data_IF_167686571925
#
_entry.id   IF_167686571925
#
_cell.length_a   1.000
_cell.length_b   1.000
_cell.length_c   1.000
_cell.angle_alpha   90.00
_cell.angle_beta   90.00
_cell.angle_gamma   90.00
#
_symmetry.space_group_name_H-M   'P 1'
#
loop_
_entity.id
_entity.type
_entity.pdbx_description
1 polymer ?
#
# COMPACT_ATOMS: atom_id res chain seq x y z
N UNK A 1 -31.74 -1.63 -15.33
CA UNK A 1 -30.37 -1.73 -14.96
C UNK A 1 -29.85 -3.09 -16.25
N UNK A 2 -29.04 -2.63 -17.30
CA UNK A 2 -28.12 -3.36 -17.78
C UNK A 2 -27.01 -3.22 -17.61
N UNK A 3 -26.66 -4.93 -16.15
CA UNK A 3 -25.51 -5.23 -15.88
C UNK A 3 -24.86 -5.40 -17.09
N UNK A 4 -23.83 -4.79 -17.42
CA UNK A 4 -22.79 -5.48 -18.68
C UNK A 4 -21.61 -6.13 -18.03
N UNK A 5 -21.99 -7.73 -18.02
CA UNK A 5 -20.85 -8.39 -17.76
C UNK A 5 -19.82 -8.37 -18.32
N UNK A 6 -18.64 -7.84 -17.74
CA UNK A 6 -17.29 -8.05 -18.19
C UNK A 6 -16.88 -9.31 -18.34
N UNK A 7 -16.53 -10.08 -19.96
CA UNK A 7 -16.11 -10.72 -19.71
C UNK A 7 -15.03 -11.15 -19.27
N UNK A 8 -13.81 -9.98 -19.41
CA UNK A 8 -12.51 -10.37 -18.72
C UNK A 8 -12.28 -9.22 -17.15
N UNK A 9 -11.83 -10.01 -16.19
CA UNK A 9 -11.00 -8.38 -15.56
C UNK A 9 -10.04 -8.09 -15.76
N UNK A 10 -9.83 -7.00 -16.38
CA UNK A 10 -8.01 -6.84 -16.75
C UNK A 10 -7.69 -5.78 -16.09
N UNK A 11 -7.07 -6.01 -15.49
CA UNK A 11 -5.76 -4.67 -14.54
C UNK A 11 -4.46 -4.23 -15.63
N UNK A 12 -3.83 -3.15 -15.44
CA UNK A 12 -3.07 -2.52 -16.18
C UNK A 12 -1.76 -1.51 -15.94
N UNK A 13 -0.67 -1.49 -16.52
CA UNK A 13 0.25 -0.33 -16.47
C UNK A 13 -0.22 -0.01 -17.74
N UNK A 14 0.12 1.48 -18.48
CA UNK A 14 0.57 2.17 -19.21
C UNK A 14 1.62 2.85 -19.57
N UNK A 15 2.52 3.36 -19.88
CA UNK A 15 3.44 4.39 -20.20
C UNK A 15 3.13 4.66 -21.67
N UNK A 16 3.14 6.01 -21.81
CA UNK A 16 3.04 6.72 -23.47
C UNK A 16 4.40 7.49 -23.43
N UNK A 17 5.09 8.11 -24.03
CA UNK A 17 6.63 8.67 -24.35
C UNK A 17 5.74 9.40 -26.13
N UNK A 18 6.05 10.76 -26.20
CA UNK A 18 6.45 11.05 -27.61
C UNK A 18 8.30 10.50 -27.78
N UNK A 19 8.11 9.91 -29.52
CA UNK A 19 9.00 9.79 -29.83
C UNK A 19 10.24 10.25 -30.25
N UNK A 20 11.61 10.53 -30.23
CA UNK A 20 12.42 11.45 -29.88
C UNK A 20 12.58 11.85 -31.24
N UNK A 21 12.60 10.95 -32.64
CA UNK A 21 12.55 11.18 -33.42
C UNK A 21 11.68 11.93 -34.88
N UNK A 22 10.64 12.12 -34.57
CA UNK A 22 9.02 12.32 -35.30
C UNK A 22 8.30 12.46 -34.09
N UNK A 23 8.10 12.74 -32.94
CA UNK A 23 6.77 13.77 -32.54
C UNK A 23 5.91 12.16 -32.28
N UNK A 24 5.96 10.99 -32.52
CA UNK A 24 4.59 10.41 -32.35
C UNK A 24 4.59 9.50 -31.36
N UNK A 25 3.73 9.62 -31.08
CA UNK A 25 2.65 8.89 -29.31
C UNK A 25 3.43 7.24 -29.75
N UNK A 26 4.31 7.00 -28.74
CA UNK A 26 5.02 5.54 -28.43
C UNK A 26 4.13 4.62 -27.16
N UNK A 27 3.56 4.01 -26.61
CA UNK A 27 2.69 3.51 -25.71
C UNK A 27 3.09 1.69 -25.52
N UNK A 28 3.95 1.77 -24.27
CA UNK A 28 3.95 0.79 -23.60
C UNK A 28 2.95 -0.03 -22.31
N UNK A 29 2.02 -0.80 -23.14
CA UNK A 29 1.40 -1.54 -21.69
C UNK A 29 1.31 -2.60 -21.47
N UNK A 30 1.37 -2.99 -20.29
CA UNK A 30 0.88 -4.19 -19.78
C UNK A 30 -0.39 -4.65 -18.99
N UNK A 31 -0.82 -5.67 -19.50
CA UNK A 31 -2.39 -6.12 -19.64
C UNK A 31 -2.10 -7.17 -18.22
N UNK A 32 -2.81 -7.58 -17.33
CA UNK A 32 -3.24 -8.61 -16.46
C UNK A 32 -4.39 -9.25 -16.34
N UNK A 33 -4.34 -10.12 -16.65
CA UNK A 33 -5.89 -10.85 -16.45
C UNK A 33 -6.32 -11.76 -15.29
N UNK A 34 -7.04 -10.98 -14.29
CA UNK A 34 -7.59 -11.99 -13.40
C UNK A 34 -8.15 -12.55 -13.59
N UNK A 35 -9.34 -12.74 -14.12
CA UNK A 35 -10.46 -13.84 -14.88
C UNK A 35 -10.37 -12.79 -16.31
N UNK A 36 -10.70 -14.44 -17.36
CA UNK A 36 -11.03 -14.43 -18.49
C UNK A 36 -10.11 -14.73 -19.40
N UNK A 37 -10.43 -14.66 -21.00
CA UNK A 37 -8.93 -15.23 -21.55
C UNK A 37 -8.32 -14.10 -22.27
N UNK A 38 -7.53 -13.57 -22.17
CA UNK A 38 -6.45 -12.76 -23.41
C UNK A 38 -7.22 -12.73 -24.71
N UNK A 39 -7.00 -11.63 -25.44
CA UNK A 39 -7.71 -12.17 -26.83
C UNK A 39 -6.94 -12.55 -27.56
N UNK A 40 -7.32 -13.49 -28.40
CA UNK A 40 -6.47 -14.34 -29.42
C UNK A 40 -5.26 -13.56 -30.59
N UNK A 41 -4.41 -13.29 -30.43
CA UNK A 41 -3.85 -12.17 -31.35
C UNK A 41 -1.98 -12.90 -31.62
N UNK A 42 -1.52 -12.67 -32.73
CA UNK A 42 -0.35 -13.50 -32.99
C UNK A 42 0.51 -12.59 -32.61
N UNK A 43 1.33 -13.06 -31.29
CA UNK A 43 2.86 -12.43 -30.74
C UNK A 43 3.76 -12.18 -31.80
N UNK A 44 5.05 -10.99 -31.28
CA UNK A 44 6.26 -10.91 -31.73
C UNK A 44 5.71 -10.50 -33.26
N UNK A 45 4.60 -10.24 -33.51
CA UNK A 45 4.87 -9.18 -34.64
C UNK A 45 3.67 -8.02 -34.95
N UNK A 46 4.09 -6.96 -35.58
CA UNK A 46 3.90 -5.50 -35.53
C UNK A 46 2.68 -5.99 -36.62
N UNK A 47 1.56 -5.86 -36.09
CA UNK A 47 -0.26 -5.90 -36.54
C UNK A 47 -0.90 -4.67 -36.50
N UNK A 48 -1.70 -4.32 -37.10
CA UNK A 48 -2.93 -3.02 -36.96
C UNK A 48 -4.08 -3.94 -36.47
N UNK A 49 -3.96 -3.73 -35.13
CA UNK A 49 -5.08 -4.22 -34.31
C UNK A 49 -6.70 -3.30 -34.59
N UNK A 50 -7.18 -4.29 -34.44
CA UNK A 50 -8.75 -3.35 -34.81
C UNK A 50 -9.00 -2.76 -33.40
N UNK A 51 -8.60 -2.93 -32.27
CA UNK A 51 -8.79 -2.20 -30.86
C UNK A 51 -7.31 -1.37 -31.02
N UNK A 52 -6.65 -0.83 -31.36
CA UNK A 52 -5.91 0.34 -31.59
C UNK A 52 -5.50 0.91 -33.43
N UNK A 53 -6.40 1.66 -33.90
CA UNK A 53 -6.50 1.94 -35.21
C UNK A 53 -5.36 2.96 -35.72
N UNK A 54 -4.83 3.61 -34.06
CA UNK A 54 -3.84 4.67 -34.17
C UNK A 54 -2.09 4.75 -34.39
N UNK A 55 -2.14 3.47 -35.22
CA UNK A 55 -0.68 2.47 -35.79
C UNK A 55 -0.50 0.84 -35.76
N UNK A 56 0.25 0.72 -34.80
CA UNK A 56 1.16 -0.33 -35.13
C UNK A 56 0.67 -1.16 -33.36
N UNK A 57 0.25 -2.00 -33.30
CA UNK A 57 0.53 -2.85 -32.42
C UNK A 57 1.67 -4.30 -32.31
N UNK A 58 2.46 -4.49 -30.92
CA UNK A 58 3.10 -5.24 -30.50
C UNK A 58 2.79 -6.32 -29.82
N UNK A 59 2.17 -7.39 -30.01
CA UNK A 59 2.23 -8.19 -28.89
C UNK A 59 2.98 -9.35 -28.12
N UNK A 60 3.18 -9.42 -27.05
CA UNK A 60 3.91 -10.14 -26.51
C UNK A 60 3.60 -10.84 -24.63
N UNK A 61 4.59 -12.17 -24.63
CA UNK A 61 3.61 -12.68 -23.28
C UNK A 61 4.71 -11.59 -22.34
N UNK A 62 4.28 -10.88 -21.53
CA UNK A 62 5.04 -10.52 -20.69
C UNK A 62 5.74 -11.18 -19.84
N UNK A 63 6.85 -10.85 -19.76
CA UNK A 63 8.12 -11.52 -18.83
C UNK A 63 9.02 -10.42 -17.88
N UNK A 64 9.62 -10.70 -17.13
CA UNK A 64 10.58 -9.92 -16.32
C UNK A 64 11.07 -8.67 -17.27
N UNK A 65 11.41 -8.78 -18.15
CA UNK A 65 12.39 -7.60 -19.05
C UNK A 65 11.26 -6.57 -19.49
N UNK A 66 9.88 -7.30 -20.34
CA UNK A 66 8.54 -6.63 -20.10
C UNK A 66 8.48 -5.95 -18.97
N UNK A 67 8.29 -5.94 -18.13
CA UNK A 67 7.92 -5.26 -16.77
C UNK A 67 9.10 -4.38 -16.50
N UNK A 68 10.52 -4.35 -16.69
CA UNK A 68 11.93 -3.46 -16.69
C UNK A 68 11.73 -2.61 -17.58
N UNK A 69 11.45 -2.67 -19.07
CA UNK A 69 11.62 -1.84 -20.26
C UNK A 69 9.90 -0.87 -19.70
N UNK A 70 9.03 -1.28 -19.98
CA UNK A 70 8.07 -0.21 -19.22
C UNK A 70 8.33 0.55 -18.27
N UNK A 71 8.75 0.37 -17.12
CA UNK A 71 9.37 0.95 -16.06
C UNK A 71 10.45 2.28 -16.40
N UNK A 72 11.10 1.49 -17.01
CA UNK A 72 12.61 2.56 -17.51
C UNK A 72 12.03 3.71 -18.36
N UNK A 73 10.97 3.70 -18.99
CA UNK A 73 10.12 4.83 -19.88
C UNK A 73 9.63 5.80 -18.50
N UNK A 74 8.98 5.37 -17.37
CA UNK A 74 8.82 5.87 -16.23
C UNK A 74 9.73 7.21 -15.68
N UNK A 75 11.40 6.48 -15.40
CA UNK A 75 12.06 7.12 -15.21
C UNK A 75 12.83 7.89 -15.91
N UNK A 76 12.92 7.35 -16.91
CA UNK A 76 13.79 8.32 -18.23
C UNK A 76 13.53 9.94 -18.17
N UNK A 77 12.08 10.14 -17.89
CA UNK A 77 11.45 11.39 -17.26
C UNK A 77 11.68 12.16 -16.16
N UNK A 78 12.15 11.90 -15.38
CA UNK A 78 12.83 12.02 -14.05
C UNK A 78 14.03 12.98 -14.52
N UNK A 79 13.69 14.69 -14.81
CA UNK A 79 14.35 15.74 -15.01
C UNK A 79 14.86 16.74 -16.04
N UNK A 80 13.63 15.98 -16.78
CA UNK A 80 13.44 17.48 -18.50
C UNK A 80 12.50 18.20 -17.83
N UNK A 81 12.52 19.47 -18.18
CA UNK A 81 11.97 20.50 -17.74
C UNK A 81 10.63 20.34 -18.24
N UNK A 82 10.11 19.66 -19.60
CA UNK A 82 8.64 18.89 -19.73
C UNK A 82 8.68 17.65 -19.31
N UNK A 83 7.86 16.92 -18.49
CA UNK A 83 7.52 16.30 -18.30
C UNK A 83 6.32 15.43 -19.81
N UNK A 84 7.25 14.78 -20.61
CA UNK A 84 6.16 14.15 -22.17
C UNK A 84 5.46 12.91 -21.51
N UNK A 85 6.05 11.97 -20.57
CA UNK A 85 5.57 10.88 -20.56
C UNK A 85 4.57 10.81 -19.69
N UNK A 86 3.28 10.08 -20.38
CA UNK A 86 2.13 9.97 -19.45
C UNK A 86 2.45 8.22 -18.85
N UNK A 87 2.02 8.28 -17.25
CA UNK A 87 1.70 7.26 -16.75
C UNK A 87 0.66 6.91 -15.95
N UNK A 88 0.12 5.60 -16.40
CA UNK A 88 -1.21 4.68 -15.57
C UNK A 88 -1.27 4.06 -15.46
N UNK A 89 -1.79 3.36 -14.48
CA UNK A 89 -2.00 1.71 -13.84
C UNK A 89 -3.15 1.63 -12.69
N UNK A 90 -3.67 0.50 -12.27
CA UNK A 90 -4.75 0.03 -11.83
C UNK A 90 -4.56 -0.16 -10.77
N UNK A 91 -4.87 1.06 -10.29
CA UNK A 91 -4.87 1.54 -8.16
C UNK A 91 -4.91 0.71 -6.96
N UNK A 92 -6.56 0.52 -7.43
CA UNK A 92 -7.77 -0.57 -6.62
C UNK A 92 -8.11 -1.60 -7.27
N UNK A 93 -7.84 -3.05 -6.47
CA UNK A 93 -6.87 -2.86 -5.46
C UNK A 93 -5.40 -2.49 -6.13
N UNK A 94 -4.02 -2.20 -4.89
CA UNK A 94 -2.83 -2.03 -5.88
C UNK A 94 -2.58 -2.93 -6.71
N UNK A 95 -1.73 -3.04 -7.90
CA UNK A 95 -1.01 -4.25 -8.72
C UNK A 95 -0.13 -5.13 -7.99
N UNK A 96 -0.30 -6.38 -7.50
CA UNK A 96 0.01 -7.40 -7.09
C UNK A 96 -0.49 -7.39 -5.18
N UNK A 97 -1.12 -6.42 -5.26
CA UNK A 97 -1.82 -6.69 -3.35
C UNK A 97 -2.55 -8.18 -3.28
N UNK A 98 -3.08 -9.05 -4.13
CA UNK A 98 -3.53 -10.33 -4.12
C UNK A 98 -2.52 -11.02 -3.37
N UNK A 99 -1.01 -11.06 -3.81
CA UNK A 99 0.09 -11.93 -4.10
C UNK A 99 0.24 -12.04 -2.85
N UNK A 100 0.48 -10.33 -1.94
CA UNK A 100 1.20 -10.37 -0.63
C UNK A 100 -0.16 -10.48 0.32
N UNK A 101 -1.10 -10.77 0.15
CA UNK A 101 -2.10 -11.37 0.59
C UNK A 101 -2.16 -12.63 1.27
N UNK A 102 -1.91 -13.31 -0.47
CA UNK A 102 -1.70 -15.28 0.04
C UNK A 102 -0.24 -15.13 0.41
N UNK A 103 0.65 -14.06 0.50
CA UNK A 103 1.93 -14.57 1.31
C UNK A 103 2.00 -14.43 2.26
N UNK A 104 0.76 -12.97 2.84
CA UNK A 104 0.99 -13.47 4.12
C UNK A 104 -0.50 -14.13 5.02
N UNK A 105 -0.97 -14.84 4.18
CA UNK A 105 -1.68 -16.31 4.61
C UNK A 105 -0.36 -17.31 4.82
N UNK A 106 0.52 -17.29 3.75
CA UNK A 106 1.55 -18.42 4.48
C UNK A 106 2.35 -18.23 5.36
N UNK A 107 2.61 -16.54 5.73
CA UNK A 107 3.50 -16.85 6.95
C UNK A 107 2.13 -17.42 8.48
N UNK A 108 0.76 -16.78 8.31
CA UNK A 108 0.60 -17.39 9.09
C UNK A 108 0.27 -18.71 9.66
N UNK A 109 -0.17 -19.58 8.34
CA UNK A 109 -0.45 -20.63 8.49
C UNK A 109 1.11 -21.46 8.52
N UNK A 110 1.97 -20.93 8.86
CA UNK A 110 3.04 -21.74 9.11
C UNK A 110 3.38 -20.96 10.71
N UNK A 111 2.61 -20.17 11.30
CA UNK A 111 2.82 -19.91 12.52
C UNK A 111 4.39 -19.04 13.31
N UNK A 112 4.25 -18.00 11.36
CA UNK A 112 5.59 -17.21 11.89
C UNK A 112 5.39 -15.87 11.52
N UNK A 113 5.95 -14.87 12.17
CA UNK A 113 6.08 -13.37 12.05
C UNK A 113 6.82 -13.39 10.37
N UNK A 114 6.65 -12.23 9.65
CA UNK A 114 7.59 -11.61 8.64
C UNK A 114 8.46 -11.14 9.39
N UNK A 115 9.65 -11.10 9.16
CA UNK A 115 10.60 -10.49 9.79
C UNK A 115 11.39 -9.14 8.12
N UNK A 116 11.46 -9.60 6.98
CA UNK A 116 12.18 -8.83 6.16
C UNK A 116 10.92 -8.55 4.86
N UNK A 117 11.12 -7.48 4.22
CA UNK A 117 10.30 -7.42 3.45
C UNK A 117 10.79 -7.93 2.23
N UNK A 118 11.56 -8.88 2.19
CA UNK A 118 12.33 -9.74 1.21
C UNK A 118 11.25 -10.83 0.47
N UNK A 119 11.21 -10.93 -0.47
CA UNK A 119 10.43 -12.02 -1.18
C UNK A 119 10.69 -12.27 -2.79
N UNK A 120 10.73 -13.82 -3.05
CA UNK A 120 10.77 -14.27 -4.05
C UNK A 120 9.74 -15.26 -5.11
N UNK A 121 10.13 -15.25 -6.25
CA UNK A 121 9.09 -16.17 -7.13
C UNK A 121 9.82 -17.80 -7.66
N UNK A 122 9.31 -18.65 -7.29
CA UNK A 122 9.63 -19.65 -7.88
C UNK A 122 9.94 -20.30 -8.97
N UNK A 123 9.35 -18.96 -9.63
CA UNK A 123 9.64 -19.55 -11.26
C UNK A 123 10.28 -18.12 -12.38
N UNK A 124 10.99 -17.15 -10.80
CA UNK A 124 12.28 -16.54 -11.51
C UNK A 124 12.92 -16.63 -11.69
N UNK A 125 14.01 -16.98 -12.02
CA UNK A 125 15.41 -17.84 -11.54
C UNK A 125 16.09 -16.79 -12.30
N UNK A 126 17.05 -16.19 -11.16
CA UNK A 126 18.32 -15.41 -11.37
C UNK A 126 19.42 -16.04 -12.19
N UNK A 127 19.52 -16.36 -13.52
CA UNK A 127 20.52 -16.62 -14.59
C UNK A 127 22.14 -16.65 -13.85
N UNK A 128 22.68 -16.14 -13.31
CA UNK A 128 23.76 -16.07 -13.14
C UNK A 128 24.06 -16.78 -11.68
N UNK A 129 23.60 -17.07 -10.93
CA UNK A 129 22.75 -17.86 -9.53
C UNK A 129 22.25 -19.30 -9.64
N UNK A 130 21.55 -19.51 -10.18
CA UNK A 130 20.43 -20.84 -10.91
C UNK A 130 19.58 -20.49 -9.54
N UNK A 131 19.49 -19.46 -8.53
CA UNK A 131 18.36 -19.22 -7.56
C UNK A 131 17.11 -18.50 -7.87
N UNK A 132 16.42 -18.53 -7.29
CA UNK A 132 15.34 -17.30 -7.17
C UNK A 132 15.67 -16.01 -6.69
N UNK A 133 15.12 -15.60 -8.00
CA UNK A 133 15.38 -13.95 -7.67
C UNK A 133 14.75 -12.97 -6.57
N UNK A 134 15.47 -12.61 -5.84
CA UNK A 134 14.57 -11.98 -4.11
C UNK A 134 14.08 -11.01 -5.07
N UNK A 135 13.55 -10.23 -4.69
CA UNK A 135 12.97 -8.90 -4.91
C UNK A 135 12.75 -8.35 -3.34
N UNK A 136 12.82 -6.35 -2.90
CA UNK A 136 12.48 -6.35 -2.03
C UNK A 136 11.49 -5.26 -1.95
N UNK A 137 10.50 -4.81 -1.09
CA UNK A 137 9.88 -3.83 -0.70
C UNK A 137 10.33 -2.78 -0.05
N UNK A 138 10.15 -1.91 -0.55
CA UNK A 138 10.45 -0.34 0.46
C UNK A 138 9.98 -0.67 1.05
N UNK A 139 10.35 -0.18 2.60
CA UNK A 139 9.44 0.06 3.95
C UNK A 139 8.32 1.06 4.15
N UNK A 140 8.61 1.99 3.42
CA UNK A 140 7.93 2.93 3.28
C UNK A 140 6.16 2.90 2.14
N UNK A 141 6.37 1.70 1.54
CA UNK A 141 5.61 1.64 0.31
C UNK A 141 4.01 1.16 0.75
N UNK A 142 3.08 1.54 0.03
CA UNK A 142 2.40 1.38 0.15
C UNK A 142 2.19 -0.68 0.26
N UNK A 143 2.60 -0.86 -0.35
CA UNK A 143 2.74 -2.61 -0.77
C UNK A 143 3.12 -3.59 0.48
N UNK A 144 4.18 -2.61 1.39
CA UNK A 144 4.94 -3.17 2.21
C UNK A 144 3.55 -2.95 3.33
N UNK A 145 3.42 -1.72 3.36
CA UNK A 145 1.99 -1.78 4.51
C UNK A 145 0.87 -2.30 4.29
N UNK A 146 0.52 -3.00 2.91
CA UNK A 146 -0.26 -3.65 2.82
C UNK A 146 -0.04 -4.79 3.13
N UNK A 147 0.98 -5.68 3.03
CA UNK A 147 1.77 -7.02 3.04
C UNK A 147 1.39 -6.99 4.91
N UNK A 148 2.46 -6.21 5.57
CA UNK A 148 2.01 -6.40 7.02
C UNK A 148 0.21 -6.33 7.88
N UNK A 149 -0.12 -5.50 7.30
CA UNK A 149 -1.17 -5.03 7.54
C UNK A 149 -2.78 -6.77 7.37
N UNK A 150 -2.34 -7.17 6.53
CA UNK A 150 -3.03 -8.55 5.79
C UNK A 150 -2.47 -9.66 6.20
N UNK A 151 -1.24 -9.47 7.27
CA UNK A 151 -0.47 -10.69 7.95
C UNK A 151 -1.01 -10.48 9.34
N UNK A 152 -1.26 -9.37 9.83
CA UNK A 152 -2.17 -8.59 11.28
C UNK A 152 -3.78 -9.18 11.37
N UNK A 153 -4.08 -9.23 10.26
CA UNK A 153 -5.63 -9.12 10.02
C UNK A 153 -5.44 -10.57 9.95
N UNK A 154 -5.34 -11.49 8.82
CA UNK A 154 -5.13 -12.91 8.99
C UNK A 154 -4.75 -13.84 10.45
N UNK A 155 -3.90 -13.41 10.94
CA UNK A 155 -3.13 -13.65 12.24
C UNK A 155 -4.54 -13.35 13.24
N UNK A 156 -4.78 -12.08 13.15
CA UNK A 156 -6.21 -12.20 14.32
C UNK A 156 -7.39 -12.99 13.81
N UNK A 157 -7.46 -13.02 12.42
CA UNK A 157 -8.82 -14.02 12.31
C UNK A 157 -8.39 -14.92 12.81
N UNK A 158 -7.55 -16.14 12.67
CA UNK A 158 -6.62 -17.40 13.10
C UNK A 158 -6.75 -18.04 14.23
N UNK A 159 -5.73 -17.01 14.89
CA UNK A 159 -5.35 -17.03 16.47
C UNK A 159 -6.45 -16.16 17.77
N UNK A 160 -7.33 -14.80 17.09
CA UNK A 160 -8.06 -14.69 17.92
C UNK A 160 -7.43 -13.21 18.11
N UNK A 161 -6.85 -13.20 19.85
CA UNK A 161 -5.78 -12.28 20.32
C UNK A 161 -4.43 -12.62 20.32
N UNK A 162 -4.25 -13.44 20.84
CA UNK A 162 -2.96 -14.51 20.82
C UNK A 162 -1.91 -13.35 19.45
N UNK A 163 -1.23 -13.01 20.68
CA UNK A 163 -0.16 -11.75 19.93
C UNK A 163 0.96 -12.93 18.68
N UNK A 164 1.47 -12.40 18.01
CA UNK A 164 2.11 -12.77 17.10
C UNK A 164 3.38 -12.94 17.48
N UNK A 165 4.53 -14.13 16.72
CA UNK A 165 5.87 -14.27 16.82
C UNK A 165 6.35 -12.95 16.95
N UNK A 166 7.48 -12.48 17.85
CA UNK A 166 7.68 -11.24 17.84
C UNK A 166 8.86 -10.74 16.52
N UNK A 167 8.30 -9.46 15.81
CA UNK A 167 9.13 -8.89 14.46
C UNK A 167 8.80 -8.07 14.62
N UNK A 168 10.35 -7.14 14.92
CA UNK A 168 10.72 -5.19 14.42
C UNK A 168 9.63 -4.83 13.18
N UNK A 169 9.26 -5.47 12.10
CA UNK A 169 8.93 -5.26 11.16
C UNK A 169 7.36 -5.21 11.27
N UNK A 170 7.12 -5.61 11.76
CA UNK A 170 5.31 -5.66 11.81
C UNK A 170 5.27 -4.92 13.57
N UNK A 171 6.20 -4.74 14.34
CA UNK A 171 6.21 -3.79 15.48
C UNK A 171 5.95 -2.08 15.14
N UNK A 172 7.46 -2.31 13.86
CA UNK A 172 7.33 -0.91 13.27
C UNK A 172 5.90 -0.55 12.41
N UNK A 173 5.39 -1.06 11.77
CA UNK A 173 4.38 -0.54 11.29
C UNK A 173 3.08 -0.69 12.15
N UNK A 174 2.53 -1.43 13.29
CA UNK A 174 1.75 -1.11 13.60
C UNK A 174 1.79 0.39 14.58
N UNK A 175 3.17 0.54 15.01
CA UNK A 175 3.28 2.05 15.52
C UNK A 175 3.27 3.00 14.82
N UNK A 176 3.36 3.07 13.61
CA UNK A 176 3.09 3.86 11.93
C UNK A 176 2.03 3.86 11.98
N UNK A 177 1.11 2.88 12.33
CA UNK A 177 -0.88 3.11 12.00
C UNK A 177 -1.16 3.92 12.99
N UNK A 178 -0.37 3.61 14.61
CA UNK A 178 -1.26 3.72 15.59
C UNK A 178 -1.25 5.20 15.67
N UNK A 179 0.64 5.68 15.61
CA UNK A 179 0.17 6.95 15.18
C UNK A 179 -0.61 8.02 14.41
N UNK A 180 -0.89 7.03 13.08
CA UNK A 180 -1.99 7.91 12.25
C UNK A 180 -3.29 8.17 12.66
N UNK A 181 -3.65 7.57 13.37
CA UNK A 181 -4.99 7.13 14.03
C UNK A 181 -4.69 8.31 15.26
N UNK A 182 -6.03 9.20 14.56
CA UNK A 182 -6.12 10.67 15.70
C UNK A 182 -6.77 9.51 16.92
N UNK A 183 -5.56 9.60 18.18
CA UNK A 183 -6.25 9.30 19.57
C UNK A 183 -7.76 10.25 19.54
N UNK A 184 -8.99 9.67 18.59
CA UNK A 184 -10.10 10.40 19.00
C UNK A 184 -10.30 10.96 21.06
N UNK A 185 -9.14 11.35 21.02
CA UNK A 185 -9.51 11.64 22.96
C UNK A 185 -10.93 12.84 22.92
N UNK A 186 -11.33 13.30 22.47
CA UNK A 186 -12.60 13.74 22.03
C UNK A 186 -13.98 13.25 22.44
N UNK A 187 -14.13 11.88 22.36
CA UNK A 187 -15.31 11.27 22.34
C UNK A 187 -14.79 10.68 24.12
N UNK A 188 -14.13 10.59 24.62
CA UNK A 188 -13.95 9.87 25.84
C UNK A 188 -13.64 11.31 26.85
N UNK A 189 -14.35 12.63 26.70
CA UNK A 189 -14.48 13.56 27.24
C UNK A 189 -16.04 13.12 28.88
N UNK A 190 -15.18 12.88 29.93
CA UNK A 190 -16.17 12.34 30.81
C UNK A 190 -17.16 12.80 30.41
N UNK A 191 -18.20 12.44 30.33
CA UNK A 191 -19.50 13.50 30.36
C UNK A 191 -20.28 13.86 31.26
N UNK A 192 -19.77 13.49 32.48
CA UNK A 192 -20.73 13.50 34.06
C UNK A 192 -19.53 15.36 34.39
N UNK A 193 -20.22 16.25 35.75
CA UNK A 193 -19.00 16.67 36.58
C UNK A 193 -17.90 16.03 37.03
N UNK A 194 -16.53 16.20 36.59
CA UNK A 194 -15.38 15.49 37.37
C UNK A 194 -16.07 16.00 39.05
N UNK A 195 -15.56 14.65 39.90
CA UNK A 195 -15.78 14.51 41.36
C UNK A 195 -15.68 15.89 41.62
N UNK A 196 -16.30 16.60 42.96
CA UNK A 196 -15.15 17.79 43.86
C UNK A 196 -14.68 17.03 44.45
N UNK A 197 -12.87 17.38 44.64
CA UNK A 197 -11.99 17.12 45.23
C UNK A 197 -12.43 16.75 47.18
N UNK A 198 -12.60 16.31 47.72
CA UNK A 198 -13.20 16.11 49.12
C UNK A 198 -12.67 16.98 50.13
N UNK A 199 -11.18 17.43 49.85
CA UNK A 199 -10.34 17.74 50.54
C UNK A 199 -9.20 18.99 49.60
N UNK A 200 -9.39 19.68 49.88
CA UNK A 200 -8.46 20.69 48.92
C UNK A 200 -6.69 20.41 49.23
N UNK A 201 -6.18 20.48 47.99
CA UNK A 201 -4.39 19.92 48.51
C UNK A 201 -4.02 20.55 49.69
N UNK A 202 -2.54 20.24 49.49
CA UNK A 202 -2.71 21.08 51.02
C UNK A 202 -1.52 22.24 50.93
N UNK A 203 -2.06 23.05 51.86
CA UNK A 203 -1.72 24.52 51.88
C UNK A 203 -2.32 25.27 50.77
N UNK A 204 -3.24 25.14 49.98
CA UNK A 204 -4.35 25.50 48.42
C UNK A 204 -5.47 26.06 49.21
N UNK A 205 -6.13 26.71 48.42
CA UNK A 205 -7.31 27.16 48.77
C UNK A 205 -8.51 26.46 48.17
N UNK A 206 -9.46 26.20 48.64
CA UNK A 206 -10.79 25.68 48.45
C UNK A 206 -11.03 25.19 46.71
N UNK A 207 -11.32 24.65 46.28
CA UNK A 207 -11.35 23.49 44.89
C UNK A 207 -12.73 24.58 44.58
N UNK A 208 -12.11 25.44 43.47
CA UNK A 208 -13.22 26.02 41.99
C UNK A 208 -13.61 25.44 41.14
N UNK A 209 -14.81 25.54 40.80
CA UNK A 209 -15.12 24.76 39.79
C UNK A 209 -15.16 25.22 38.44
N UNK A 210 -14.59 25.10 37.56
CA UNK A 210 -14.35 25.36 36.39
C UNK A 210 -15.30 24.84 34.73
N UNK A 211 -16.43 25.82 34.73
CA UNK A 211 -17.54 25.26 33.75
C UNK A 211 -16.42 25.05 32.58
N UNK A 212 -15.54 26.32 32.22
CA UNK A 212 -14.83 26.29 30.43
C UNK A 212 -14.26 24.82 30.46
N UNK A 213 -13.41 24.06 31.40
CA UNK A 213 -12.27 23.33 31.45
C UNK A 213 -13.03 21.71 31.89
N UNK A 214 -13.99 21.92 32.33
CA UNK A 214 -15.02 20.50 33.01
C UNK A 214 -13.60 20.23 34.45
N UNK A 215 -13.26 21.16 35.32
CA UNK A 215 -12.12 20.73 36.14
C UNK A 215 -12.24 21.57 37.73
N UNK A 216 -11.77 21.20 38.79
CA UNK A 216 -11.71 22.40 39.79
C UNK A 216 -10.05 22.62 39.60
N UNK A 217 -9.87 23.89 40.34
CA UNK A 217 -8.99 24.42 40.29
C UNK A 217 -8.98 25.07 42.21
N UNK A 218 -7.10 24.81 42.33
CA UNK A 218 -7.14 25.60 43.51
C UNK A 218 -5.47 26.26 43.40
N UNK A 219 -5.65 27.39 44.12
CA UNK A 219 -4.22 28.35 44.73
C UNK A 219 -3.53 27.50 45.39
N UNK A 220 -2.67 27.36 44.90
CA UNK A 220 -1.42 26.67 45.78
C UNK A 220 -0.07 27.98 46.27
N UNK A 221 0.50 27.87 47.31
CA UNK A 221 1.68 29.22 47.00
C UNK A 221 2.73 28.73 46.47
N UNK A 222 2.83 27.67 46.00
CA UNK A 222 3.79 26.71 45.07
C UNK A 222 3.97 27.03 43.83
N UNK A 223 2.86 28.20 43.51
CA UNK A 223 2.61 28.17 41.94
C UNK A 223 2.98 29.18 41.32
N UNK A 224 3.91 30.53 42.74
CA UNK A 224 4.67 31.46 42.09
C UNK A 224 6.57 31.64 42.63
N UNK A 225 6.82 30.76 41.44
CA UNK A 225 8.08 30.19 41.47
C UNK A 225 8.10 30.42 39.64
#
# INVERSE_FOLDING_TARGET
MVEVRRKAKVRYLAVGEYGSEKGRAHWHVLLFYESGEPPEVEHDKRINHKFWPHGFCQWEVAGTHSFRYCVKYVIKDHGALEKQAKFALSKRPALGAKYFEMLAAKYVDAGLSPKELSYSFPDVINKKTGLPETFRLPTQSFSAAHFVGSFVRLWREKHGHDKWPWSDLVEYYLDREAARAPLDLGKERFAGRVPKPEFPPPYGSEPVYSDTVNAYFSDTPLGRL
#
